data_IF_456629214456
#
_entry.id   IF_456629214456
#
_cell.length_a   1.000
_cell.length_b   1.000
_cell.length_c   1.000
_cell.angle_alpha   90.00
_cell.angle_beta   90.00
_cell.angle_gamma   90.00
#
_symmetry.space_group_name_H-M   'P 1'
#
loop_
_entity.id
_entity.type
_entity.pdbx_description
1 polymer ?
#
# COMPACT_ATOMS: atom_id res chain seq x y z
N UNK A 1 7.28 25.60 -4.50
CA UNK A 1 7.31 23.61 -3.64
C UNK A 1 7.99 23.33 -4.64
N UNK A 2 8.95 22.49 -4.46
CA UNK A 2 10.61 22.19 -4.56
C UNK A 2 10.16 20.63 -5.31
N UNK A 3 10.62 20.42 -6.50
CA UNK A 3 10.65 18.85 -6.95
C UNK A 3 11.55 18.24 -5.93
N UNK A 4 11.90 18.27 -4.66
CA UNK A 4 12.77 17.37 -3.57
C UNK A 4 11.54 16.79 -3.45
N UNK A 5 10.08 16.99 -2.91
CA UNK A 5 9.07 16.29 -2.77
C UNK A 5 8.47 15.09 -3.45
N UNK A 6 8.77 15.28 -4.58
CA UNK A 6 8.01 14.42 -5.67
C UNK A 6 9.24 13.33 -5.93
N UNK A 7 10.84 13.36 -5.92
CA UNK A 7 11.59 12.52 -5.62
C UNK A 7 11.44 11.55 -4.36
N UNK A 8 10.90 11.91 -3.48
CA UNK A 8 10.59 11.20 -1.89
C UNK A 8 8.95 10.05 -2.05
N UNK A 9 8.10 10.80 -3.07
CA UNK A 9 7.31 10.11 -2.89
C UNK A 9 7.31 9.25 -3.71
N UNK A 10 7.82 9.66 -5.22
CA UNK A 10 8.51 8.27 -6.40
C UNK A 10 9.14 7.24 -5.16
N UNK A 11 10.45 7.38 -4.53
CA UNK A 11 10.98 6.79 -3.77
C UNK A 11 10.19 5.35 -2.85
N UNK A 12 9.57 6.32 -1.79
CA UNK A 12 8.52 5.58 -1.35
C UNK A 12 7.27 4.96 -1.60
N UNK A 13 6.75 5.73 -3.14
CA UNK A 13 5.75 4.55 -3.98
C UNK A 13 6.29 3.01 -4.10
N UNK A 14 7.25 3.50 -4.92
CA UNK A 14 8.43 1.92 -5.25
C UNK A 14 8.76 1.10 -4.01
N UNK A 15 8.64 1.49 -2.81
CA UNK A 15 9.38 1.10 -1.94
C UNK A 15 8.28 0.59 -1.35
N UNK A 16 6.58 1.02 -1.26
CA UNK A 16 5.54 0.20 -0.79
C UNK A 16 5.01 -0.81 -2.15
N UNK A 17 5.15 -0.76 -2.89
CA UNK A 17 5.09 -2.08 -4.36
C UNK A 17 5.90 -3.01 -3.70
N UNK A 18 7.73 -2.74 -3.75
CA UNK A 18 7.83 -3.97 -3.94
C UNK A 18 8.03 -4.81 -2.23
N UNK A 19 8.31 -3.59 -1.28
CA UNK A 19 8.02 -4.52 -0.49
C UNK A 19 6.74 -5.74 -0.37
N UNK A 20 5.63 -4.44 -0.91
CA UNK A 20 4.01 -5.30 -1.09
C UNK A 20 4.36 -6.93 -1.88
N UNK A 21 5.05 -6.76 -2.88
CA UNK A 21 5.48 -7.89 -3.40
C UNK A 21 6.59 -9.30 -2.29
N UNK A 22 7.39 -8.77 -1.47
CA UNK A 22 8.14 -9.36 -0.91
C UNK A 22 7.60 -9.42 0.57
N UNK A 23 6.87 -9.32 1.01
CA UNK A 23 5.62 -9.72 2.07
C UNK A 23 4.60 -10.35 1.96
N UNK A 24 4.18 -10.46 0.15
CA UNK A 24 3.18 -11.81 -0.29
C UNK A 24 3.33 -12.59 -0.01
N UNK A 25 2.48 -13.84 1.08
CA UNK A 25 2.94 -14.81 1.59
C UNK A 25 3.50 -15.91 0.28
N UNK A 26 4.24 -16.77 0.36
CA UNK A 26 4.91 -17.35 -0.74
C UNK A 26 3.85 -18.48 -1.18
N UNK A 27 2.63 -18.98 -0.31
CA UNK A 27 1.52 -19.44 -1.04
C UNK A 27 0.77 -18.68 -2.03
N UNK A 28 0.38 -17.90 -1.87
CA UNK A 28 0.15 -16.86 -2.51
C UNK A 28 0.72 -15.63 -3.74
N UNK A 29 0.04 -15.55 -5.01
CA UNK A 29 0.63 -14.58 -5.77
C UNK A 29 -0.27 -13.50 -6.09
N UNK A 30 1.53 -11.94 -5.54
CA UNK A 30 1.00 -10.42 -5.97
C UNK A 30 -0.19 -10.30 -6.86
N UNK A 31 -1.34 -9.89 -6.45
CA UNK A 31 -2.21 -9.10 -7.75
C UNK A 31 -1.54 -8.11 -8.48
N UNK A 32 -2.08 -7.99 -9.41
CA UNK A 32 -1.99 -6.79 -10.14
C UNK A 32 -2.86 -5.66 -9.94
N UNK A 33 -2.01 -4.14 -10.46
CA UNK A 33 -3.25 -3.59 -9.80
C UNK A 33 -4.77 -3.39 -10.28
N UNK A 34 -5.42 -3.29 -9.87
CA UNK A 34 -7.08 -2.95 -10.84
C UNK A 34 -6.88 -1.86 -11.57
N UNK A 35 -7.44 -2.07 -12.50
CA UNK A 35 -7.80 -1.22 -13.76
C UNK A 35 -9.15 -0.24 -13.81
N UNK A 36 -9.26 0.99 -13.76
CA UNK A 36 -10.40 1.57 -13.46
C UNK A 36 -11.15 1.31 -15.09
N UNK A 37 -12.66 1.03 -14.42
CA UNK A 37 -13.30 0.72 -15.15
C UNK A 37 -14.67 1.03 -14.12
N UNK A 38 -15.45 1.99 -15.39
CA UNK A 38 -16.15 2.82 -15.44
C UNK A 38 -17.78 2.01 -14.88
N UNK A 39 -17.92 1.00 -15.42
CA UNK A 39 -19.36 -0.05 -15.08
C UNK A 39 -19.54 -0.98 -13.95
N UNK A 40 -18.02 -1.61 -14.05
CA UNK A 40 -17.55 -2.82 -13.11
C UNK A 40 -17.55 -4.37 -13.98
N UNK A 41 -18.11 -4.23 -15.18
CA UNK A 41 -18.27 -5.02 -16.45
C UNK A 41 -17.32 -4.35 -17.95
N UNK A 42 -16.22 -4.35 -17.73
CA UNK A 42 -15.40 -3.96 -19.17
C UNK A 42 -14.23 -4.68 -19.64
N UNK A 43 -14.23 -4.93 -20.74
CA UNK A 43 -13.46 -5.80 -21.90
C UNK A 43 -12.49 -5.12 -22.63
N UNK A 44 -10.81 -5.49 -22.38
CA UNK A 44 -9.94 -4.94 -22.93
C UNK A 44 -8.96 -5.81 -23.39
N UNK A 45 -9.00 -5.36 -25.12
CA UNK A 45 -8.21 -6.15 -25.70
C UNK A 45 -6.58 -6.40 -25.42
N UNK A 46 -6.32 -7.46 -25.80
CA UNK A 46 -4.91 -8.46 -25.47
C UNK A 46 -3.98 -7.15 -25.52
N UNK A 47 -3.11 -7.00 -23.96
CA UNK A 47 -2.20 -5.98 -23.97
C UNK A 47 -0.84 -6.42 -24.61
N UNK A 48 0.18 -5.71 -24.90
CA UNK A 48 1.54 -6.60 -25.22
C UNK A 48 2.37 -5.47 -23.80
N UNK A 49 2.83 -5.58 -23.06
CA UNK A 49 4.05 -4.71 -22.24
C UNK A 49 4.88 -4.96 -21.74
N UNK A 50 6.15 -3.94 -21.33
CA UNK A 50 7.03 -4.48 -20.18
C UNK A 50 6.58 -5.03 -19.30
N UNK A 51 7.43 -6.00 -18.69
CA UNK A 51 6.96 -6.61 -17.76
C UNK A 51 8.53 -6.78 -16.83
N UNK A 52 8.40 -7.50 -15.83
CA UNK A 52 9.61 -8.05 -15.23
C UNK A 52 9.51 -9.17 -14.65
N UNK A 53 10.68 -10.27 -15.41
CA UNK A 53 10.88 -11.70 -15.33
C UNK A 53 11.74 -11.83 -14.03
N UNK A 54 11.22 -13.44 -13.29
CA UNK A 54 12.32 -13.39 -12.45
C UNK A 54 12.45 -14.93 -12.58
N UNK A 55 13.75 -15.48 -12.26
CA UNK A 55 14.23 -16.96 -12.29
C UNK A 55 15.49 -16.84 -11.06
N UNK A 56 14.87 -18.45 -10.50
CA UNK A 56 15.76 -19.07 -9.46
C UNK A 56 16.48 -20.06 -9.52
N UNK A 57 17.66 -20.13 -9.87
CA UNK A 57 18.45 -21.63 -10.00
C UNK A 57 19.15 -22.03 -8.79
N UNK A 58 19.16 -23.12 -8.19
CA UNK A 58 19.98 -24.26 -7.80
C UNK A 58 21.56 -24.36 -8.19
N UNK A 59 22.49 -23.42 -6.98
CA UNK A 59 23.87 -23.55 -7.60
C UNK A 59 24.33 -23.89 -6.27
N UNK A 60 24.01 -24.85 -5.29
CA UNK A 60 24.33 -25.88 -4.42
C UNK A 60 25.54 -26.20 -4.21
N UNK A 61 25.78 -26.77 -5.66
CA UNK A 61 26.76 -27.87 -6.47
C UNK A 61 27.85 -27.07 -6.89
N UNK A 62 28.11 -25.29 -7.13
CA UNK A 62 29.48 -24.59 -7.05
C UNK A 62 29.40 -24.39 -5.50
N UNK A 63 28.89 -24.37 -4.29
CA UNK A 63 29.23 -24.26 -3.06
C UNK A 63 30.91 -25.22 -2.69
N UNK A 64 31.44 -24.14 -2.07
CA UNK A 64 32.99 -25.04 -1.67
C UNK A 64 32.48 -24.72 0.00
N UNK A 65 32.12 -26.12 0.59
CA UNK A 65 32.24 -25.63 1.91
C UNK A 65 33.58 -26.00 2.91
N UNK A 66 33.95 -25.53 3.31
CA UNK A 66 35.39 -26.03 4.29
C UNK A 66 35.13 -25.53 6.02
N UNK A 67 35.65 -26.09 6.65
CA UNK A 67 35.31 -25.76 8.18
C UNK A 67 37.17 -25.32 8.45
N UNK A 68 37.32 -23.64 8.78
CA UNK A 68 38.05 -23.02 8.87
C UNK A 68 38.64 -23.50 10.29
N UNK A 69 39.97 -23.29 10.85
CA UNK A 69 40.23 -23.55 12.63
C UNK A 69 39.47 -22.37 13.51
N UNK A 70 39.40 -23.31 14.72
CA UNK A 70 38.16 -23.08 15.68
C UNK A 70 38.64 -20.87 15.64
N UNK A 71 37.84 -20.10 15.05
CA UNK A 71 37.89 -18.68 15.73
C UNK A 71 36.88 -18.40 17.43
N UNK A 72 37.71 -18.10 17.91
CA UNK A 72 37.00 -17.28 18.57
C UNK A 72 35.84 -15.92 18.21
N UNK A 73 34.55 -15.86 18.83
CA UNK A 73 33.57 -14.80 18.40
C UNK A 73 33.73 -14.22 19.76
N UNK A 74 34.55 -13.20 20.25
CA UNK A 74 34.37 -12.57 21.52
C UNK A 74 33.16 -11.71 21.80
N UNK A 75 32.40 -11.34 20.85
CA UNK A 75 30.61 -10.69 20.76
C UNK A 75 29.68 -11.64 20.94
N UNK A 76 29.74 -12.76 20.92
CA UNK A 76 29.07 -14.14 20.68
C UNK A 76 28.97 -14.89 22.08
N UNK A 77 28.62 -14.65 23.23
CA UNK A 77 28.84 -15.41 24.69
C UNK A 77 27.56 -16.42 24.46
N UNK A 78 27.82 -17.46 23.92
CA UNK A 78 27.02 -18.50 24.32
C UNK A 78 26.92 -19.68 23.52
N UNK A 79 27.86 -19.31 22.27
CA UNK A 79 28.43 -20.61 21.43
C UNK A 79 29.13 -21.89 22.02
N UNK A 80 28.22 -22.78 22.05
CA UNK A 80 28.46 -23.81 22.92
C UNK A 80 29.42 -25.06 21.95
N UNK A 81 29.71 -24.41 20.38
CA UNK A 81 31.21 -25.33 19.95
C UNK A 81 32.01 -23.85 19.09
N UNK A 82 33.09 -24.23 19.58
CA UNK A 82 34.11 -23.63 18.89
C UNK A 82 34.65 -23.70 16.90
N UNK A 83 33.10 -24.78 16.59
CA UNK A 83 33.79 -25.09 15.05
C UNK A 83 33.15 -23.72 14.29
N UNK A 84 33.71 -23.63 12.91
CA UNK A 84 33.60 -22.16 12.21
C UNK A 84 33.63 -23.05 10.84
N UNK A 85 32.14 -22.93 9.97
CA UNK A 85 32.54 -23.12 9.12
C UNK A 85 32.43 -21.52 7.69
N UNK A 86 32.76 -21.96 6.49
CA UNK A 86 33.32 -21.03 5.42
C UNK A 86 32.53 -21.60 4.37
N UNK A 87 31.72 -21.49 3.68
CA UNK A 87 31.23 -21.82 2.46
C UNK A 87 30.78 -20.94 1.41
N UNK A 88 31.58 -21.10 0.23
CA UNK A 88 32.17 -19.80 -0.65
C UNK A 88 32.06 -20.46 -2.21
N UNK A 89 31.38 -19.19 -2.64
CA UNK A 89 31.08 -19.46 -4.13
C UNK A 89 32.49 -19.03 -5.24
N UNK A 90 32.39 -19.58 -6.72
CA UNK A 90 33.16 -19.46 -7.26
C UNK A 90 33.73 -17.85 -7.91
N UNK A 91 33.00 -17.03 -7.43
CA UNK A 91 33.18 -16.01 -7.68
C UNK A 91 33.88 -14.85 -6.57
N UNK A 92 34.41 -16.05 -5.25
CA UNK A 92 35.28 -15.26 -4.63
C UNK A 92 34.48 -14.67 -2.82
N UNK A 93 33.05 -15.10 -3.60
CA UNK A 93 31.92 -14.77 -2.15
C UNK A 93 32.00 -15.94 -0.86
N UNK A 94 32.63 -15.55 0.02
CA UNK A 94 32.98 -16.59 0.69
C UNK A 94 32.13 -15.74 2.57
N UNK A 95 31.26 -16.86 2.78
CA UNK A 95 30.07 -16.90 3.84
C UNK A 95 31.11 -17.54 5.13
N UNK A 96 31.75 -16.80 6.43
CA UNK A 96 32.42 -17.45 7.40
C UNK A 96 31.21 -17.20 8.30
N UNK A 97 31.34 -18.16 9.14
CA UNK A 97 30.00 -18.18 10.34
C UNK A 97 30.87 -19.27 11.13
N UNK A 98 30.19 -18.95 12.49
CA UNK A 98 30.52 -19.70 13.21
C UNK A 98 29.48 -21.08 12.98
N UNK A 99 29.72 -22.14 13.92
CA UNK A 99 28.55 -23.45 13.81
C UNK A 99 28.02 -22.90 15.26
N UNK A 100 27.03 -22.56 14.77
CA UNK A 100 25.64 -22.39 15.45
C UNK A 100 25.07 -23.08 15.13
N UNK A 101 23.79 -23.53 15.67
CA UNK A 101 22.77 -24.86 15.10
C UNK A 101 21.66 -24.09 14.76
N UNK A 102 22.04 -23.32 13.83
CA UNK A 102 21.11 -21.95 13.17
C UNK A 102 21.11 -22.15 11.92
N UNK A 103 20.16 -21.17 11.21
CA UNK A 103 19.86 -20.49 10.18
C UNK A 103 20.58 -19.20 9.31
N UNK A 104 21.75 -19.74 8.82
CA UNK A 104 22.69 -18.44 8.37
C UNK A 104 21.92 -18.09 7.15
N UNK A 105 21.63 -16.86 6.50
CA UNK A 105 21.63 -16.31 5.60
C UNK A 105 22.25 -15.25 5.27
N UNK A 106 23.07 -15.49 3.91
CA UNK A 106 24.23 -14.41 3.50
C UNK A 106 23.48 -13.99 2.15
N UNK A 107 23.58 -12.49 1.83
CA UNK A 107 23.38 -12.27 0.41
C UNK A 107 24.15 -11.34 0.26
N UNK A 108 24.55 -11.89 -1.14
CA UNK A 108 25.56 -10.88 -1.64
C UNK A 108 25.60 -10.30 -3.48
N UNK A 109 25.44 -9.17 -3.30
CA UNK A 109 25.52 -8.09 -4.33
C UNK A 109 26.90 -7.93 -4.82
N UNK A 110 26.92 -8.68 -5.72
CA UNK A 110 28.76 -8.66 -6.45
C UNK A 110 28.73 -8.02 -7.89
N UNK A 111 29.86 -7.27 -8.15
CA UNK A 111 30.31 -7.31 -9.55
C UNK A 111 30.11 -8.45 -10.50
N UNK A 112 29.92 -10.02 -9.98
CA UNK A 112 30.20 -11.18 -10.89
C UNK A 112 29.15 -11.30 -11.59
N UNK A 113 29.74 -12.24 -13.05
CA UNK A 113 28.91 -12.31 -13.69
C UNK A 113 27.89 -13.33 -13.42
N UNK A 114 26.52 -13.40 -13.66
CA UNK A 114 25.22 -14.63 -13.76
C UNK A 114 26.54 -16.07 -13.43
N UNK A 115 26.09 -16.66 -12.47
CA UNK A 115 26.62 -18.22 -12.85
C UNK A 115 25.36 -19.14 -13.60
N UNK A 116 23.96 -19.02 -13.73
CA UNK A 116 22.83 -19.56 -13.95
C UNK A 116 22.24 -19.13 -15.00
N UNK A 117 22.25 -17.84 -15.38
CA UNK A 117 21.79 -16.68 -16.16
C UNK A 117 22.14 -16.32 -17.25
N UNK A 118 23.45 -17.03 -17.60
CA UNK A 118 24.06 -16.30 -19.00
C UNK A 118 23.32 -15.69 -20.17
N UNK A 119 22.29 -16.41 -20.48
CA UNK A 119 21.12 -16.02 -21.71
C UNK A 119 20.15 -15.35 -21.28
N UNK A 120 20.12 -14.25 -20.34
CA UNK A 120 19.65 -13.30 -20.05
C UNK A 120 20.42 -11.92 -19.33
N UNK A 121 21.88 -12.56 -19.15
CA UNK A 121 22.26 -11.65 -18.84
C UNK A 121 22.65 -10.10 -19.24
N UNK A 122 22.52 -9.67 -20.38
CA UNK A 122 22.02 -8.52 -21.00
C UNK A 122 21.11 -7.65 -20.46
N UNK A 123 19.85 -8.27 -20.18
CA UNK A 123 18.63 -7.83 -19.72
C UNK A 123 18.10 -7.74 -18.02
N UNK A 124 19.43 -8.69 -17.50
CA UNK A 124 19.22 -8.74 -15.84
C UNK A 124 19.63 -7.35 -15.55
N UNK A 125 18.93 -6.96 -14.60
CA UNK A 125 19.58 -5.64 -13.70
C UNK A 125 19.13 -5.73 -12.34
N UNK A 126 18.96 -6.89 -12.01
CA UNK A 126 19.60 -7.43 -11.08
C UNK A 126 19.60 -9.06 -10.30
N UNK A 127 20.96 -9.13 -10.18
CA UNK A 127 21.43 -10.41 -10.05
C UNK A 127 21.74 -10.63 -8.19
N UNK A 128 21.21 -11.53 -7.79
CA UNK A 128 21.54 -12.16 -6.28
C UNK A 128 21.42 -12.88 -5.74
N UNK A 129 22.98 -13.67 -4.91
CA UNK A 129 23.14 -14.69 -4.65
C UNK A 129 23.03 -14.85 -3.32
N UNK A 130 22.48 -15.85 -2.89
CA UNK A 130 21.73 -16.37 -1.56
C UNK A 130 22.25 -17.72 -0.97
N UNK A 131 22.99 -17.36 -0.29
CA UNK A 131 23.94 -18.76 0.51
C UNK A 131 23.13 -19.15 1.88
N UNK A 132 22.27 -20.03 2.26
CA UNK A 132 21.64 -20.50 3.26
C UNK A 132 22.01 -21.11 4.05
N UNK A 133 21.58 -21.89 5.33
CA UNK A 133 22.20 -23.08 6.02
C UNK A 133 21.01 -23.76 6.61
N UNK A 134 20.57 -25.54 6.56
CA UNK A 134 19.54 -26.19 6.83
C UNK A 134 20.34 -27.04 8.33
N UNK A 135 20.04 -27.20 9.15
CA UNK A 135 20.29 -28.31 10.16
C UNK A 135 19.26 -29.16 10.06
N UNK A 136 19.91 -30.10 9.68
CA UNK A 136 19.47 -32.07 9.45
C UNK A 136 19.53 -32.29 10.85
N UNK A 137 18.78 -33.38 11.21
CA UNK A 137 18.73 -34.19 12.70
C UNK A 137 18.88 -33.32 13.92
N UNK A 138 18.41 -32.34 14.13
CA UNK A 138 18.08 -31.20 15.30
C UNK A 138 18.08 -31.49 16.52
N UNK A 139 17.49 -32.65 16.76
CA UNK A 139 17.51 -33.91 18.40
C UNK A 139 18.34 -34.54 18.08
N UNK A 140 19.52 -34.93 17.23
CA UNK A 140 20.25 -36.18 17.43
C UNK A 140 21.61 -35.71 17.86
N UNK A 141 22.55 -36.52 18.40
CA UNK A 141 23.89 -36.67 18.91
C UNK A 141 24.90 -36.06 17.32
N UNK A 142 24.03 -36.27 15.48
CA UNK A 142 24.33 -36.61 14.74
C UNK A 142 24.30 -35.02 13.93
N UNK A 143 23.54 -34.25 14.53
CA UNK A 143 22.67 -33.04 13.63
C UNK A 143 23.66 -32.35 13.44
N UNK A 144 24.01 -32.09 11.80
CA UNK A 144 24.71 -31.38 10.84
C UNK A 144 24.11 -30.37 10.10
N UNK A 145 25.10 -29.37 10.00
CA UNK A 145 24.90 -28.13 8.71
C UNK A 145 25.06 -28.21 7.50
N UNK A 146 23.89 -27.93 6.43
CA UNK A 146 24.14 -28.46 5.55
C UNK A 146 24.04 -27.17 4.51
N UNK A 147 24.76 -26.62 3.75
CA UNK A 147 24.98 -25.62 3.49
C UNK A 147 24.11 -25.35 1.59
N UNK A 148 23.31 -24.86 1.58
CA UNK A 148 22.80 -24.54 0.35
C UNK A 148 22.78 -22.80 -0.55
N UNK A 149 22.72 -22.83 -1.60
CA UNK A 149 22.91 -21.43 -2.30
C UNK A 149 22.21 -21.27 -3.54
N UNK A 150 21.22 -20.70 -3.69
CA UNK A 150 20.83 -20.26 -4.82
C UNK A 150 20.76 -18.68 -5.55
N UNK A 151 20.58 -18.83 -6.47
CA UNK A 151 20.85 -17.64 -7.90
C UNK A 151 19.24 -16.75 -8.10
N UNK A 152 19.21 -15.42 -7.71
CA UNK A 152 18.06 -15.14 -8.10
C UNK A 152 18.01 -13.73 -9.36
N UNK A 153 17.55 -14.05 -10.28
CA UNK A 153 17.77 -12.93 -10.93
C UNK A 153 16.16 -12.08 -11.67
N UNK A 154 16.71 -10.47 -11.39
CA UNK A 154 15.51 -10.48 -12.26
C UNK A 154 15.91 -9.58 -13.44
N UNK A 155 15.08 -9.53 -14.33
CA UNK A 155 15.01 -9.24 -15.56
C UNK A 155 14.13 -8.31 -16.95
N UNK A 156 14.52 -7.78 -17.32
CA UNK A 156 13.08 -7.41 -18.32
C UNK A 156 12.36 -8.24 -19.39
N UNK A 157 11.32 -8.24 -19.25
CA UNK A 157 10.82 -9.12 -20.50
C UNK A 157 9.81 -8.37 -21.11
N UNK A 158 8.87 -8.99 -22.11
CA UNK A 158 7.63 -8.90 -22.65
C UNK A 158 6.77 -9.55 -22.59
N UNK A 159 5.33 -9.23 -21.70
CA UNK A 159 4.46 -10.13 -21.33
C UNK A 159 3.45 -9.48 -22.41
N UNK A 160 2.35 -10.07 -22.65
CA UNK A 160 1.17 -10.48 -23.21
C UNK A 160 0.12 -10.40 -21.71
N UNK A 161 -1.22 -9.93 -22.13
CA UNK A 161 -1.96 -10.24 -20.87
C UNK A 161 -3.55 -9.69 -21.41
N UNK A 162 -4.25 -10.87 -21.29
CA UNK A 162 -6.01 -11.08 -21.34
C UNK A 162 -6.22 -10.19 -19.94
N UNK A 163 -7.12 -8.78 -20.58
CA UNK A 163 -7.71 -8.46 -19.11
C UNK A 163 -9.42 -8.16 -19.35
N UNK A 164 -10.03 -8.75 -18.38
CA UNK A 164 -11.65 -8.55 -18.46
C UNK A 164 -11.90 -8.01 -16.65
N UNK A 165 -12.48 -7.44 -16.74
CA UNK A 165 -13.76 -7.07 -15.68
C UNK A 165 -14.57 -7.24 -15.61
N UNK A 166 -14.89 -8.03 -14.38
CA UNK A 166 -16.44 -8.44 -14.12
C UNK A 166 -16.65 -8.32 -12.76
N UNK A 167 -17.49 -7.52 -12.75
CA UNK A 167 -18.52 -6.85 -11.33
C UNK A 167 -17.41 -6.64 -10.48
N UNK A 168 -16.88 -5.37 -10.98
CA UNK A 168 -15.76 -4.65 -10.57
C UNK A 168 -14.61 -5.50 -10.34
N UNK A 169 -14.48 -6.64 -10.24
CA UNK A 169 -13.34 -7.24 -9.92
C UNK A 169 -12.10 -7.53 -11.16
N UNK A 170 -10.98 -6.90 -11.66
CA UNK A 170 -10.33 -7.15 -12.78
C UNK A 170 -9.37 -8.44 -12.42
N UNK A 171 -9.26 -8.86 -13.83
CA UNK A 171 -8.50 -10.72 -13.88
C UNK A 171 -7.62 -10.40 -14.45
N UNK A 172 -6.67 -10.70 -14.40
CA UNK A 172 -5.38 -10.56 -15.22
C UNK A 172 -5.15 -12.14 -15.84
N UNK A 173 -4.81 -11.66 -17.04
CA UNK A 173 -4.44 -13.62 -17.69
C UNK A 173 -3.32 -13.57 -18.56
N UNK A 174 -1.84 -14.19 -17.80
CA UNK A 174 -0.78 -13.98 -18.63
C UNK A 174 -0.86 -14.89 -19.94
N UNK A 175 -1.09 -14.06 -21.10
CA UNK A 175 -1.32 -15.63 -22.67
C UNK A 175 0.30 -15.89 -23.01
N UNK A 176 1.08 -14.64 -23.06
CA UNK A 176 2.66 -14.71 -23.36
C UNK A 176 3.87 -14.53 -23.56
N UNK A 177 4.71 -14.64 -23.23
CA UNK A 177 6.08 -13.87 -22.39
C UNK A 177 7.56 -14.17 -23.22
N UNK A 178 8.07 -13.22 -23.79
CA UNK A 178 9.50 -13.49 -23.96
C UNK A 178 10.83 -12.24 -23.66
N UNK A 179 11.74 -12.99 -23.22
CA UNK A 179 12.90 -12.15 -22.60
C UNK A 179 13.72 -11.81 -24.60
N UNK A 180 13.19 -12.34 -25.59
CA UNK A 180 14.60 -11.87 -26.85
C UNK A 180 14.82 -10.25 -26.36
N UNK A 181 15.88 -9.88 -26.73
CA UNK A 181 17.03 -8.64 -27.34
C UNK A 181 16.53 -8.56 -28.74
N UNK A 182 16.55 -7.20 -28.88
CA UNK A 182 16.58 -7.11 -30.57
C UNK A 182 17.73 -6.10 -30.78
N UNK A 183 18.23 -5.37 -29.98
CA UNK A 183 19.31 -4.85 -30.26
C UNK A 183 20.37 -5.11 -29.54
N UNK A 184 21.76 -5.64 -29.43
CA UNK A 184 22.53 -5.85 -28.62
C UNK A 184 23.49 -4.54 -27.93
N UNK A 185 22.59 -4.53 -26.63
CA UNK A 185 22.90 -3.06 -25.75
C UNK A 185 24.09 -3.79 -25.25
N UNK A 186 25.63 -2.93 -25.31
CA UNK A 186 26.49 -4.15 -25.05
C UNK A 186 26.84 -3.48 -23.12
N UNK A 187 25.90 -2.77 -22.91
CA UNK A 187 26.01 -1.79 -21.91
C UNK A 187 25.25 -2.53 -20.78
N UNK A 188 25.85 -3.24 -19.63
CA UNK A 188 25.27 -3.64 -18.64
C UNK A 188 24.20 -2.83 -17.64
N UNK A 189 22.84 -3.60 -17.81
CA UNK A 189 21.63 -3.02 -17.27
C UNK A 189 21.87 -3.12 -15.66
N UNK A 190 23.14 -4.10 -14.88
CA UNK A 190 22.71 -4.22 -13.22
C UNK A 190 24.03 -3.23 -12.77
N UNK A 191 23.60 -2.70 -11.70
CA UNK A 191 24.56 -1.46 -10.95
C UNK A 191 25.21 -1.94 -10.82
N UNK A 192 25.63 -3.27 -9.78
CA UNK A 192 27.10 -3.50 -9.75
C UNK A 192 27.65 -4.11 -10.74
N UNK A 193 27.36 -4.43 -12.02
CA UNK A 193 28.48 -4.83 -13.59
C UNK A 193 28.33 -3.56 -14.14
N UNK A 194 27.73 -2.27 -13.90
CA UNK A 194 27.98 -1.34 -14.42
C UNK A 194 28.76 0.24 -13.56
N UNK A 195 30.16 0.04 -13.65
CA UNK A 195 31.01 1.02 -13.24
C UNK A 195 30.64 2.65 -13.44
N UNK A 196 30.42 2.81 -14.38
CA UNK A 196 29.60 4.66 -14.74
C UNK A 196 28.51 4.41 -13.83
N UNK A 197 27.40 3.60 -13.71
CA UNK A 197 26.37 3.85 -13.31
C UNK A 197 26.86 4.25 -11.60
N UNK A 198 27.91 3.41 -10.78
CA UNK A 198 28.17 3.55 -9.74
C UNK A 198 28.59 4.83 -9.45
N UNK A 199 30.01 5.60 -10.44
CA UNK A 199 30.66 6.98 -10.23
C UNK A 199 29.40 7.76 -10.37
N UNK A 200 28.09 7.51 -11.31
CA UNK A 200 27.32 8.96 -11.30
C UNK A 200 26.14 8.90 -9.93
N UNK A 201 26.18 7.66 -9.32
CA UNK A 201 25.50 7.42 -8.36
C UNK A 201 25.63 8.19 -7.27
N UNK A 202 27.29 8.04 -6.94
CA UNK A 202 27.86 8.38 -5.86
C UNK A 202 28.66 9.99 -6.13
N UNK A 203 28.09 10.45 -7.23
CA UNK A 203 28.23 11.72 -7.90
C UNK A 203 29.94 12.11 -8.05
N UNK A 204 30.65 11.12 -8.04
CA UNK A 204 32.31 11.17 -8.23
C UNK A 204 32.74 11.79 -9.94
N UNK A 205 31.80 11.36 -10.49
CA UNK A 205 31.77 12.29 -12.01
C UNK A 205 30.27 12.91 -12.55
N UNK A 206 30.16 13.81 -12.40
CA UNK A 206 29.00 14.46 -12.16
C UNK A 206 28.30 14.87 -13.87
N UNK A 207 29.26 15.22 -14.62
CA UNK A 207 29.34 14.94 -16.53
C UNK A 207 29.17 13.18 -17.23
N UNK A 208 28.52 12.40 -15.99
CA UNK A 208 28.52 10.88 -16.42
C UNK A 208 27.37 10.15 -16.22
N UNK A 209 26.36 11.20 -15.46
CA UNK A 209 25.41 11.38 -15.20
C UNK A 209 24.11 12.38 -16.04
N UNK A 210 24.73 12.74 -17.07
CA UNK A 210 23.37 13.64 -18.26
C UNK A 210 22.56 12.40 -18.44
N UNK A 211 21.79 12.57 -18.73
CA UNK A 211 20.17 11.78 -19.55
C UNK A 211 20.50 11.08 -20.86
N UNK A 212 21.28 11.82 -21.48
CA UNK A 212 21.57 11.31 -22.72
C UNK A 212 22.95 10.58 -22.87
N UNK A 213 23.44 10.15 -21.99
CA UNK A 213 24.23 9.35 -22.09
C UNK A 213 24.13 7.95 -22.28
N UNK A 214 22.98 7.65 -21.93
CA UNK A 214 22.55 6.19 -21.25
C UNK A 214 21.61 5.54 -22.71
N UNK A 215 21.72 4.34 -23.13
CA UNK A 215 21.21 3.55 -23.85
C UNK A 215 19.77 3.37 -24.07
N UNK A 216 19.59 2.96 -24.72
CA UNK A 216 17.88 1.69 -24.48
C UNK A 216 18.32 0.17 -24.56
N UNK A 217 17.58 -0.22 -23.94
CA UNK A 217 17.34 -1.70 -23.88
C UNK A 217 15.92 -2.10 -24.71
N UNK A 218 16.16 -2.37 -26.38
CA UNK A 218 14.70 -3.04 -26.73
C UNK A 218 14.78 -4.27 -27.21
N UNK A 219 13.02 -4.64 -26.86
CA UNK A 219 12.48 -6.03 -26.87
C UNK A 219 11.88 -6.64 -27.84
N UNK A 220 12.17 -7.43 -27.96
CA UNK A 220 10.86 -8.08 -28.70
C UNK A 220 9.54 -8.11 -28.73
N UNK A 221 8.27 -8.30 -28.97
CA UNK A 221 7.03 -8.58 -28.68
C UNK A 221 7.31 -10.41 -28.53
N UNK A 222 6.05 -10.55 -27.59
CA UNK A 222 6.19 -11.86 -27.30
C UNK A 222 5.87 -12.73 -28.46
N UNK A 223 5.72 -14.03 -28.68
CA UNK A 223 5.30 -15.14 -29.31
C UNK A 223 3.60 -15.32 -29.88
N UNK A 224 3.00 -14.22 -30.81
CA UNK A 224 1.63 -14.91 -31.14
C UNK A 224 0.76 -13.17 -30.91
N UNK A 225 2.41 -12.12 -30.79
CA UNK A 225 2.07 -10.70 -31.00
C UNK A 225 2.85 -10.08 -31.61
N UNK A 226 3.83 -10.39 -32.67
CA UNK A 226 4.91 -10.05 -33.51
C UNK A 226 4.96 -8.78 -34.04
N UNK A 227 3.09 -8.74 -34.31
CA UNK A 227 3.00 -7.60 -34.94
C UNK A 227 2.89 -5.84 -34.36
N UNK A 228 3.29 -6.40 -33.08
CA UNK A 228 3.11 -5.36 -31.72
C UNK A 228 4.77 -4.65 -32.46
N UNK A 229 4.57 -2.99 -31.96
CA UNK A 229 6.32 -2.56 -32.47
C UNK A 229 6.61 -3.08 -30.76
N UNK A 230 7.92 -2.91 -31.38
CA UNK A 230 9.37 -3.24 -30.16
C UNK A 230 9.18 -2.50 -28.74
N UNK A 231 9.76 -2.84 -27.91
CA UNK A 231 9.40 -2.67 -26.23
C UNK A 231 10.64 -1.77 -26.10
N UNK A 232 10.70 -0.70 -26.11
CA UNK A 232 12.14 -0.03 -25.66
C UNK A 232 11.81 0.89 -24.08
N UNK A 233 12.84 0.21 -23.52
CA UNK A 233 13.34 0.57 -21.99
C UNK A 233 14.27 1.67 -21.51
N UNK A 234 14.19 2.73 -20.76
CA UNK A 234 15.79 3.39 -20.95
C UNK A 234 16.63 2.32 -20.04
N UNK A 235 18.09 2.35 -20.13
CA UNK A 235 18.78 2.06 -19.08
C UNK A 235 19.38 2.53 -18.02
N UNK A 236 18.60 3.89 -17.69
CA UNK A 236 19.03 4.45 -16.46
C UNK A 236 17.64 3.85 -15.75
N UNK A 237 16.54 3.98 -16.36
CA UNK A 237 15.59 3.20 -15.42
C UNK A 237 15.70 2.04 -14.81
N UNK A 238 16.17 1.20 -15.90
CA UNK A 238 17.02 -0.06 -15.46
C UNK A 238 18.01 -0.25 -13.51
N UNK A 239 19.08 0.51 -14.44
CA UNK A 239 19.87 1.11 -12.95
C UNK A 239 19.53 1.23 -11.86
N UNK A 240 18.12 2.17 -12.16
CA UNK A 240 17.39 3.01 -10.87
C UNK A 240 17.01 1.95 -10.27
N UNK A 241 16.17 1.01 -10.94
CA UNK A 241 15.60 -0.67 -9.96
C UNK A 241 16.55 -1.29 -9.62
N UNK A 242 17.78 -1.69 -10.34
CA UNK A 242 18.79 -2.11 -9.79
C UNK A 242 19.28 -1.55 -8.47
N UNK A 243 19.49 -0.52 -8.22
CA UNK A 243 20.06 0.29 -6.75
C UNK A 243 19.09 0.22 -6.07
N UNK A 244 17.93 0.66 -6.51
CA UNK A 244 16.99 0.34 -5.61
C UNK A 244 16.80 -1.06 -4.78
N UNK A 245 16.50 -1.87 -5.71
CA UNK A 245 17.01 -3.53 -4.85
C UNK A 245 18.17 -3.88 -4.14
N UNK A 246 19.14 -3.45 -4.44
CA UNK A 246 20.63 -3.60 -3.93
C UNK A 246 20.22 -2.83 -2.34
N UNK A 247 20.09 -1.95 -2.68
CA UNK A 247 19.48 -0.91 -1.28
C UNK A 247 18.83 -1.71 -0.66
N UNK A 248 17.74 -2.10 -1.30
CA UNK A 248 16.50 -2.78 -0.17
C UNK A 248 16.98 -4.09 1.02
N UNK A 249 17.86 -4.63 0.03
CA UNK A 249 18.49 -5.65 0.46
C UNK A 249 19.53 -5.47 1.84
N UNK A 250 20.19 -3.80 1.44
CA UNK A 250 21.26 -3.66 2.24
C UNK A 250 20.58 -2.56 3.47
N UNK A 251 19.60 -1.85 3.01
CA UNK A 251 19.11 -1.18 4.05
C UNK A 251 18.08 -1.28 5.20
N UNK A 252 19.80 -1.27 6.37
CA UNK A 252 19.27 -1.33 7.67
C UNK A 252 20.20 -0.45 8.67
N UNK A 253 20.26 1.02 7.96
CA UNK A 253 21.03 2.00 8.56
C UNK A 253 20.64 2.29 9.81
N UNK A 254 21.33 2.32 10.84
CA UNK A 254 21.62 3.43 12.19
C UNK A 254 23.26 2.82 12.84
N UNK A 255 23.84 4.34 13.14
CA UNK A 255 23.33 5.40 13.35
C UNK A 255 24.84 6.16 13.79
N UNK A 256 24.93 6.84 14.23
CA UNK A 256 23.98 8.62 14.12
C UNK A 256 25.44 9.07 13.37
N UNK A 257 24.92 10.89 13.52
CA UNK A 257 26.12 11.88 13.50
C UNK A 257 26.54 11.73 15.15
N UNK A 258 27.83 11.36 15.12
CA UNK A 258 29.07 12.23 16.07
C UNK A 258 28.50 12.08 17.36
N UNK A 259 28.78 11.41 18.96
CA UNK A 259 29.40 11.95 19.67
C UNK A 259 30.09 10.54 20.73
N UNK A 260 31.16 10.05 20.42
CA UNK A 260 32.41 9.66 21.67
C UNK A 260 31.98 8.57 22.78
N UNK A 261 33.03 7.66 22.29
CA UNK A 261 32.72 6.17 23.60
C UNK A 261 31.32 5.35 23.57
N UNK A 262 31.70 3.77 23.16
CA UNK A 262 32.67 3.39 23.45
C UNK A 262 32.80 2.30 22.88
N UNK A 263 34.04 1.35 22.45
CA UNK A 263 34.50 0.18 21.88
C UNK A 263 33.30 -0.68 21.24
N UNK A 264 32.80 -0.53 20.21
CA UNK A 264 32.35 -2.01 19.88
C UNK A 264 32.54 -2.16 18.48
N UNK A 265 32.90 -3.74 18.20
CA UNK A 265 33.03 -4.45 17.22
C UNK A 265 33.27 -3.45 15.97
N UNK A 266 34.58 -3.37 15.48
CA UNK A 266 34.74 -3.38 14.38
C UNK A 266 35.61 -4.74 13.50
N UNK A 267 34.34 -5.22 13.79
CA UNK A 267 34.24 -6.25 12.50
C UNK A 267 34.58 -5.61 10.67
N UNK A 268 35.96 -5.40 10.76
CA UNK A 268 36.46 -5.23 9.63
C UNK A 268 35.94 -5.32 8.07
N UNK A 269 34.80 -5.10 7.52
CA UNK A 269 34.49 -5.20 6.30
C UNK A 269 33.10 -4.37 6.07
N UNK A 270 32.87 -3.34 5.89
CA UNK A 270 31.48 -2.45 5.53
C UNK A 270 30.39 -3.37 4.43
N UNK A 271 30.48 -4.52 4.74
CA UNK A 271 29.78 -5.32 3.48
C UNK A 271 29.09 -6.33 4.09
N UNK A 272 28.61 -6.56 5.79
CA UNK A 272 28.06 -8.01 5.98
C UNK A 272 26.98 -7.59 6.80
N UNK A 273 26.04 -8.25 6.84
CA UNK A 273 24.77 -8.32 7.12
C UNK A 273 24.44 -10.43 6.60
N UNK A 274 23.51 -10.96 7.49
CA UNK A 274 23.01 -10.73 8.51
C UNK A 274 22.77 -12.41 9.63
N UNK A 275 22.28 -12.78 10.57
CA UNK A 275 22.54 -13.55 11.72
C UNK A 275 21.16 -14.30 12.29
N UNK A 276 21.08 -15.48 12.47
CA UNK A 276 20.30 -16.58 13.88
C UNK A 276 20.53 -17.11 14.64
N UNK A 277 20.16 -17.68 15.85
CA UNK A 277 20.81 -18.80 16.77
C UNK A 277 19.55 -18.98 17.37
N UNK A 278 19.13 -20.50 17.58
CA UNK A 278 18.02 -20.89 18.07
C UNK A 278 18.39 -21.01 19.90
N UNK A 279 18.11 -19.94 20.60
CA UNK A 279 18.28 -19.81 21.87
C UNK A 279 17.66 -18.03 22.72
N UNK A 280 18.27 -17.39 23.88
CA UNK A 280 17.90 -16.51 24.30
C UNK A 280 18.68 -15.32 23.82
N UNK A 281 18.80 -14.76 22.47
CA UNK A 281 18.42 -13.70 21.18
C UNK A 281 20.17 -13.88 21.33
N UNK A 282 20.57 -12.65 19.96
CA UNK A 282 20.02 -12.08 19.07
C UNK A 282 20.43 -12.35 17.55
N UNK A 283 20.17 -11.10 16.58
CA UNK A 283 20.37 -11.30 15.33
C UNK A 283 20.52 -9.46 14.60
N UNK A 284 21.12 -9.72 13.35
CA UNK A 284 21.51 -8.38 12.87
C UNK A 284 20.56 -8.14 11.28
N UNK A 285 18.80 -8.23 11.46
CA UNK A 285 18.32 -8.16 10.53
C UNK A 285 18.85 -6.16 9.66
N UNK A 286 18.97 -6.36 8.32
CA UNK A 286 19.53 -5.22 7.95
C UNK A 286 18.88 -5.20 6.21
N UNK A 287 17.98 -4.13 5.82
CA UNK A 287 17.38 -4.61 4.67
C UNK A 287 15.47 -5.15 4.87
N UNK A 288 14.96 -4.36 4.14
CA UNK A 288 13.34 -5.01 4.29
C UNK A 288 13.19 -5.79 3.49
N UNK A 289 13.70 -6.08 2.27
CA UNK A 289 13.79 -7.28 0.90
C UNK A 289 14.43 -8.48 2.09
N UNK A 290 15.99 -8.23 2.36
CA UNK A 290 16.57 -9.36 3.49
C UNK A 290 15.81 -10.26 4.42
N UNK A 291 14.72 -8.77 5.50
CA UNK A 291 13.88 -9.49 6.15
C UNK A 291 12.53 -10.29 5.38
N UNK A 292 12.00 -10.00 4.69
CA UNK A 292 10.77 -10.59 3.74
C UNK A 292 11.40 -12.03 3.45
N UNK A 293 12.14 -12.20 2.57
CA UNK A 293 13.39 -13.34 2.42
C UNK A 293 13.53 -14.20 3.42
N UNK A 294 13.89 -13.55 4.92
CA UNK A 294 13.94 -14.85 6.28
C UNK A 294 12.79 -14.83 6.77
N UNK A 295 11.84 -14.28 6.57
CA UNK A 295 10.47 -14.69 7.19
C UNK A 295 9.83 -15.49 6.53
N UNK A 296 9.94 -15.45 5.17
CA UNK A 296 9.12 -16.36 3.89
C UNK A 296 9.93 -17.59 3.80
N UNK A 297 11.40 -17.99 4.30
CA UNK A 297 12.16 -18.89 3.81
C UNK A 297 11.77 -19.99 5.22
N UNK A 298 12.21 -19.13 6.78
CA UNK A 298 12.09 -19.71 7.78
C UNK A 298 11.09 -19.82 8.73
N UNK A 299 9.81 -18.85 8.05
CA UNK A 299 8.22 -18.70 8.62
C UNK A 299 8.37 -18.45 9.86
N UNK A 300 8.18 -18.44 11.31
CA UNK A 300 8.19 -17.85 12.37
C UNK A 300 9.37 -18.31 13.09
N UNK A 301 10.61 -18.74 12.45
CA UNK A 301 11.56 -19.08 12.81
C UNK A 301 11.60 -20.20 13.89
N UNK A 302 10.67 -20.88 14.30
CA UNK A 302 10.56 -22.03 15.43
C UNK A 302 10.23 -22.97 14.77
N UNK A 303 10.26 -23.28 13.92
CA UNK A 303 9.76 -24.28 12.83
C UNK A 303 11.40 -24.99 12.24
N UNK A 304 11.37 -26.57 11.86
CA UNK A 304 12.47 -26.97 10.68
C UNK A 304 11.43 -26.91 9.46
N UNK A 305 11.92 -25.95 8.26
CA UNK A 305 11.43 -25.92 7.54
C UNK A 305 12.33 -27.13 6.25
N UNK A 306 11.71 -27.84 5.39
CA UNK A 306 11.55 -28.85 4.84
C UNK A 306 12.44 -28.32 3.76
N UNK A 307 14.03 -28.46 3.72
CA UNK A 307 14.35 -28.37 2.78
C UNK A 307 14.26 -28.05 1.02
N UNK A 308 13.07 -29.13 0.70
CA UNK A 308 12.59 -29.25 -0.34
C UNK A 308 11.91 -28.42 -0.69
N UNK A 309 11.63 -27.68 0.16
CA UNK A 309 10.14 -26.01 0.13
C UNK A 309 10.91 -24.74 -0.44
N UNK A 310 12.23 -24.67 0.37
CA UNK A 310 12.58 -23.61 0.15
C UNK A 310 13.02 -22.73 -1.19
N UNK A 311 13.47 -23.47 -1.99
CA UNK A 311 13.54 -22.51 -3.40
C UNK A 311 12.41 -22.94 -3.94
N UNK A 312 11.20 -23.89 -3.91
CA UNK A 312 9.55 -23.25 -4.22
C UNK A 312 9.14 -21.93 -3.79
N UNK A 313 9.74 -21.96 -2.46
CA UNK A 313 9.04 -20.55 -1.57
C UNK A 313 10.07 -19.26 -2.33
N UNK A 314 11.14 -19.38 -2.66
CA UNK A 314 12.11 -18.26 -3.10
C UNK A 314 11.47 -17.95 -4.49
N UNK A 315 11.32 -18.86 -5.36
CA UNK A 315 10.67 -18.77 -6.22
C UNK A 315 8.99 -17.76 -6.49
N UNK A 316 8.63 -18.41 -5.85
CA UNK A 316 7.57 -17.67 -5.53
C UNK A 316 7.73 -16.24 -5.00
N UNK A 317 8.55 -16.32 -4.12
CA UNK A 317 8.69 -14.74 -3.78
C UNK A 317 9.34 -13.60 -4.27
N UNK A 318 10.38 -13.76 -5.39
CA UNK A 318 11.12 -13.18 -6.67
C UNK A 318 10.11 -13.12 -7.31
N UNK A 319 8.77 -14.00 -8.02
CA UNK A 319 8.13 -13.46 -8.72
C UNK A 319 6.66 -12.74 -8.50
N UNK A 320 6.64 -12.70 -6.99
CA UNK A 320 5.54 -11.81 -6.31
C UNK A 320 6.66 -10.32 -6.38
N UNK A 321 7.48 -10.28 -6.13
CA UNK A 321 8.83 -9.00 -6.09
C UNK A 321 8.34 -8.24 -7.60
N UNK A 322 9.18 -9.14 -8.45
CA UNK A 322 8.47 -9.01 -9.68
C UNK A 322 7.20 -8.33 -10.28
N UNK A 323 6.13 -8.83 -9.53
CA UNK A 323 5.23 -8.36 -10.11
C UNK A 323 4.61 -7.22 -9.37
N UNK A 324 5.52 -6.63 -8.26
CA UNK A 324 5.25 -5.14 -7.66
C UNK A 324 6.05 -4.63 -8.07
N UNK A 325 7.37 -4.95 -8.65
CA UNK A 325 7.66 -3.88 -9.83
C UNK A 325 7.00 -3.58 -10.86
N UNK A 326 6.51 -4.08 -11.29
CA UNK A 326 5.23 -3.98 -12.58
C UNK A 326 3.67 -3.15 -12.36
N UNK A 327 3.71 -3.27 -11.27
CA UNK A 327 2.51 -2.90 -10.29
C UNK A 327 3.03 -1.30 -10.22
N UNK A 328 4.14 -0.79 -9.54
CA UNK A 328 4.69 0.39 -9.51
C UNK A 328 5.04 0.81 -11.06
N UNK A 329 5.83 0.38 -11.87
CA UNK A 329 5.76 0.37 -13.43
C UNK A 329 4.61 1.33 -13.72
N UNK A 330 3.29 0.52 -13.85
CA UNK A 330 2.04 0.52 -14.18
C UNK A 330 1.30 1.74 -13.53
N UNK A 331 1.55 1.94 -12.40
CA UNK A 331 1.05 3.00 -11.36
C UNK A 331 2.05 4.75 -11.83
N UNK A 332 3.34 4.73 -11.87
CA UNK A 332 3.77 5.69 -12.17
C UNK A 332 4.31 6.29 -13.53
N UNK A 333 3.62 5.07 -14.94
CA UNK A 333 4.44 5.32 -15.94
C UNK A 333 4.42 6.78 -16.75
N UNK A 334 4.31 7.84 -16.34
CA UNK A 334 4.32 9.27 -16.50
C UNK A 334 5.89 9.78 -16.27
N UNK A 335 6.28 9.58 -14.86
CA UNK A 335 7.11 9.93 -14.65
C UNK A 335 8.58 9.27 -14.68
N UNK A 336 8.14 7.76 -15.45
CA UNK A 336 9.73 7.02 -15.77
C UNK A 336 10.38 7.05 -17.50
N UNK A 337 9.41 8.53 -18.23
CA UNK A 337 9.87 8.03 -19.55
C UNK A 337 9.67 6.83 -20.53
N UNK A 338 8.68 5.43 -20.00
CA UNK A 338 8.36 4.70 -20.96
C UNK A 338 7.18 5.06 -21.82
N UNK A 339 7.97 4.84 -22.86
CA UNK A 339 6.87 5.04 -23.95
C UNK A 339 5.60 4.35 -23.71
N UNK A 340 4.43 4.42 -22.78
CA UNK A 340 3.45 3.42 -22.73
C UNK A 340 2.43 4.62 -22.97
N UNK A 341 1.57 3.60 -23.95
CA UNK A 341 0.08 4.28 -24.61
C UNK A 341 -0.95 3.98 -24.05
N UNK A 342 -1.88 4.73 -23.20
CA UNK A 342 -2.84 3.91 -22.72
C UNK A 342 -3.84 3.42 -23.49
N UNK A 343 -4.41 1.91 -23.05
CA UNK A 343 -4.75 1.44 -23.88
C UNK A 343 -6.61 1.60 -22.89
N UNK A 344 -7.31 1.61 -24.09
CA UNK A 344 -8.60 1.83 -23.71
C UNK A 344 -9.40 0.43 -24.05
N UNK A 345 -10.50 0.15 -22.81
CA UNK A 345 -11.00 -1.08 -22.78
C UNK A 345 -12.66 -0.50 -23.18
N UNK A 346 -13.47 -1.53 -23.93
CA UNK A 346 -14.90 -1.57 -23.94
C UNK A 346 -15.63 -1.65 -22.77
N UNK A 347 -16.57 -1.23 -22.42
CA UNK A 347 -17.25 -1.42 -21.65
C UNK A 347 -18.66 -2.07 -21.85
N UNK A 348 -19.01 -3.40 -21.44
CA UNK A 348 -20.17 -4.58 -21.82
C UNK A 348 -21.13 -4.28 -21.47
N UNK A 349 -21.49 -3.20 -20.21
CA UNK A 349 -22.72 -3.26 -19.87
C UNK A 349 -22.83 -2.25 -19.59
N UNK A 350 -23.93 -0.99 -20.13
CA UNK A 350 -24.25 0.15 -19.50
C UNK A 350 -25.58 -0.57 -18.52
N UNK A 351 -24.48 -0.76 -16.99
CA UNK A 351 -25.50 -1.15 -15.57
C UNK A 351 -25.71 0.47 -15.30
N UNK A 352 -27.22 0.44 -15.67
CA UNK A 352 -27.78 1.74 -14.79
C UNK A 352 -27.49 1.91 -13.04
N UNK A 353 -26.44 2.30 -12.76
CA UNK A 353 -26.44 2.34 -11.30
C UNK A 353 -27.41 3.42 -11.05
N UNK A 354 -28.28 3.62 -11.03
CA UNK A 354 -29.55 3.88 -10.32
C UNK A 354 -31.04 3.77 -11.32
N UNK A 355 -31.57 2.81 -10.32
CA UNK A 355 -32.88 1.81 -11.10
C UNK A 355 -34.02 2.95 -10.38
N UNK A 356 -34.51 4.39 -11.00
CA UNK A 356 -35.76 5.06 -10.45
C UNK A 356 -36.75 3.97 -10.88
N UNK A 357 -37.39 3.75 -9.55
CA UNK A 357 -38.43 3.06 -9.59
C UNK A 357 -40.02 3.92 -9.36
N UNK A 358 -39.97 4.17 -10.51
CA UNK A 358 -41.15 5.48 -11.02
C UNK A 358 -42.36 5.69 -9.59
N UNK A 359 -43.16 4.31 -9.60
CA UNK A 359 -44.01 4.06 -8.54
C UNK A 359 -43.77 4.24 -6.96
N UNK A 360 -42.54 4.57 -6.50
CA UNK A 360 -42.66 5.44 -5.65
C UNK A 360 -42.35 6.78 -5.13
N UNK A 361 -41.99 7.56 -6.62
CA UNK A 361 -42.15 8.94 -6.71
C UNK A 361 -43.83 9.17 -6.73
N UNK A 362 -44.33 8.72 -7.41
CA UNK A 362 -46.01 8.26 -7.62
C UNK A 362 -47.06 8.72 -6.35
N UNK A 363 -46.00 8.17 -5.25
CA UNK A 363 -46.69 7.73 -3.78
C UNK A 363 -46.20 9.16 -3.14
N UNK A 364 -45.21 9.64 -3.43
CA UNK A 364 -44.55 11.05 -2.98
C UNK A 364 -45.43 12.32 -3.22
N UNK A 365 -45.41 12.17 -4.98
CA UNK A 365 -46.13 13.23 -5.70
C UNK A 365 -48.22 13.11 -4.89
N UNK A 366 -48.56 12.07 -4.76
CA UNK A 366 -50.10 11.98 -4.08
C UNK A 366 -49.84 12.19 -2.51
N UNK A 367 -48.87 12.13 -1.55
CA UNK A 367 -49.21 12.14 -0.25
C UNK A 367 -49.16 13.95 -0.12
N UNK A 368 -47.94 14.70 -1.42
CA UNK A 368 -47.68 15.65 -1.48
C UNK A 368 -48.93 16.81 -1.96
N UNK A 369 -49.76 16.13 -2.71
CA UNK A 369 -51.16 16.81 -3.34
C UNK A 369 -52.19 16.43 -2.64
N UNK A 370 -52.25 15.76 -1.97
CA UNK A 370 -53.45 15.57 -0.91
C UNK A 370 -53.03 15.90 0.36
N UNK A 371 -52.29 16.48 0.80
CA UNK A 371 -51.69 17.27 1.85
C UNK A 371 -52.19 18.53 1.74
N UNK A 372 -51.20 19.05 0.29
CA UNK A 372 -51.77 20.37 0.06
C UNK A 372 -53.28 20.84 -0.46
N UNK A 373 -53.92 19.64 -0.72
CA UNK A 373 -55.19 19.88 -1.01
C UNK A 373 -56.11 19.88 0.44
N UNK A 374 -55.85 18.80 1.25
CA UNK A 374 -56.54 19.16 2.78
C UNK A 374 -56.08 20.23 3.33
N UNK A 375 -54.88 21.05 2.95
CA UNK A 375 -54.55 22.53 3.87
C UNK A 375 -55.13 23.05 3.68
N UNK A 376 -55.48 23.37 2.04
CA UNK A 376 -56.21 24.68 1.01
C UNK A 376 -58.17 24.58 1.41
N UNK A 377 -58.24 23.55 1.85
CA UNK A 377 -59.40 22.84 2.39
C UNK A 377 -59.86 23.45 3.74
N UNK A 378 -59.04 23.00 4.44
CA UNK A 378 -58.94 23.61 6.20
C UNK A 378 -58.74 25.65 6.14
N UNK A 379 -58.01 26.12 5.30
CA UNK A 379 -57.67 27.45 5.13
C UNK A 379 -58.68 28.38 4.80
N UNK A 380 -59.67 27.72 3.62
CA UNK A 380 -61.07 27.72 2.97
C UNK A 380 -62.25 27.70 3.83
N UNK A 381 -62.55 26.78 4.41
CA UNK A 381 -63.15 26.32 5.81
C UNK A 381 -63.18 27.49 6.98
N UNK A 382 -61.79 27.45 7.18
CA UNK A 382 -61.87 28.70 8.38
C UNK A 382 -61.78 29.87 8.07
N UNK A 383 -62.09 30.64 6.98
CA UNK A 383 -62.28 31.90 6.06
C UNK A 383 -63.73 31.62 6.24
N UNK A 384 -64.62 30.46 5.88
CA UNK A 384 -65.80 30.67 5.71
C UNK A 384 -66.49 30.92 7.30
N UNK A 385 -65.83 30.18 8.44
CA UNK A 385 -66.47 30.07 8.80
C UNK A 385 -66.60 30.91 10.26
N UNK A 386 -65.46 32.21 9.93
CA UNK A 386 -65.21 33.11 10.77
C UNK A 386 -64.99 32.90 11.96
N UNK A 387 -63.82 31.71 11.94
CA UNK A 387 -63.52 31.24 13.58
C UNK A 387 -62.45 32.11 13.60
N UNK A 388 -62.55 33.10 14.35
CA UNK A 388 -61.50 34.33 14.66
C UNK A 388 -60.01 33.07 15.28
N UNK A 389 -58.85 32.79 15.11
CA UNK A 389 -58.05 32.27 15.28
C UNK A 389 -57.76 32.69 16.61
N UNK A 390 -58.47 31.94 18.02
CA UNK A 390 -57.58 32.04 18.99
C UNK A 390 -56.64 31.37 19.56
N UNK A 391 -55.02 31.77 18.44
CA UNK A 391 -53.75 31.78 18.61
C UNK A 391 -53.12 32.70 18.83
N UNK A 392 -52.95 32.64 20.78
CA UNK A 392 -51.95 33.29 21.06
C UNK A 392 -52.36 34.66 22.02
N UNK A 393 -53.33 34.86 22.21
CA UNK A 393 -53.75 36.31 23.43
C UNK A 393 -54.64 36.15 24.73
N UNK A 394 -54.28 36.85 25.08
CA UNK A 394 -54.55 36.88 26.76
C UNK A 394 -55.57 36.70 27.12
N UNK A 395 -56.79 36.56 26.05
CA UNK A 395 -58.32 36.77 26.33
C UNK A 395 -58.64 35.02 27.42
N UNK A 396 -58.06 34.28 27.10
CA UNK A 396 -58.61 33.16 28.12
C UNK A 396 -58.53 33.68 29.25
N UNK A 397 -57.08 34.34 29.73
CA UNK A 397 -57.14 35.01 31.32
C UNK A 397 -58.26 36.00 31.35
N UNK A 398 -59.15 36.95 30.36
CA UNK A 398 -59.96 38.13 30.87
C UNK A 398 -61.25 36.85 31.32
N UNK A 399 -61.27 35.45 30.60
CA UNK A 399 -62.32 35.31 31.41
C UNK A 399 -62.35 34.77 33.10
N UNK A 400 -61.33 34.77 33.75
CA UNK A 400 -61.12 34.52 35.40
C UNK A 400 -61.25 35.48 35.84
N UNK A 401 -62.00 37.00 35.14
CA UNK A 401 -62.11 38.38 36.06
C UNK A 401 -63.57 38.16 36.53
N UNK A 402 -63.41 38.49 37.72
CA UNK A 402 -65.06 38.56 38.34
C UNK A 402 -66.17 39.34 38.29
N UNK A 403 -67.45 38.70 37.70
CA UNK A 403 -68.25 39.70 37.53
C UNK A 403 -68.59 41.07 37.69
N UNK A 404 -68.25 41.93 38.60
CA UNK A 404 -68.39 43.42 38.68
C UNK A 404 -66.90 43.94 38.01
N UNK A 405 -65.57 43.26 37.87
CA UNK A 405 -64.59 43.99 36.99
C UNK A 405 -65.26 43.81 35.67
N UNK A 406 -65.84 42.48 35.39
CA UNK A 406 -66.20 42.13 34.01
C UNK A 406 -67.41 43.79 32.94
N UNK A 407 -68.33 43.99 34.42
CA UNK A 407 -69.05 44.96 33.87
C UNK A 407 -68.65 46.60 33.67
N UNK A 408 -67.54 46.60 34.87
CA UNK A 408 -66.61 48.04 34.75
C UNK A 408 -65.43 48.33 33.63
N UNK A 409 -65.41 46.91 32.68
CA UNK A 409 -64.77 47.41 30.99
C UNK A 409 -65.48 47.47 30.26
N UNK A 410 -66.88 46.84 30.57
CA UNK A 410 -67.92 47.69 29.23
C UNK A 410 -67.77 46.41 28.13
N UNK A 411 -68.56 46.52 26.93
CA UNK A 411 -68.44 46.22 25.81
C UNK A 411 -67.28 45.91 24.57
N UNK A 412 -66.81 44.81 24.08
CA UNK A 412 -65.57 44.70 23.66
C UNK A 412 -65.86 45.04 22.21
N UNK A 413 -66.27 46.43 21.77
CA UNK A 413 -66.57 47.63 20.84
C UNK A 413 -64.84 47.44 20.21
N UNK A 414 -64.02 48.29 20.81
CA UNK A 414 -62.99 49.07 20.88
C UNK A 414 -61.81 48.23 21.82
N UNK A 415 -60.81 48.19 21.16
CA UNK A 415 -59.89 48.01 21.42
C UNK A 415 -58.95 48.48 22.52
N UNK A 416 -58.31 49.67 21.68
CA UNK A 416 -58.03 50.68 22.17
C UNK A 416 -58.63 51.92 23.48
N UNK A 417 -59.91 51.26 23.30
CA UNK A 417 -60.88 51.96 24.23
C UNK A 417 -60.49 50.79 26.08
N UNK A 418 -61.05 49.75 25.13
CA UNK A 418 -60.70 48.38 26.45
C UNK A 418 -58.82 48.89 27.20
N UNK A 419 -58.63 49.02 26.12
CA UNK A 419 -56.78 49.02 26.99
C UNK A 419 -56.73 50.16 27.65
N UNK A 420 -57.47 51.71 27.31
CA UNK A 420 -56.90 52.72 28.41
C UNK A 420 -57.46 52.42 29.97
N UNK A 421 -58.98 51.34 29.36
CA UNK A 421 -59.26 51.37 30.77
C UNK A 421 -58.67 50.10 31.55
N UNK A 422 -58.37 48.85 30.91
CA UNK A 422 -57.44 48.03 32.00
C UNK A 422 -56.15 48.73 32.39
N UNK A 423 -55.47 49.54 31.64
CA UNK A 423 -54.19 50.71 32.83
C UNK A 423 -54.52 50.97 33.52
N UNK A 424 -55.98 51.41 34.02
CA UNK A 424 -56.64 51.87 35.17
C UNK A 424 -57.07 51.04 36.28
N UNK A 425 -56.96 49.78 35.94
CA UNK A 425 -57.78 49.06 36.96
C UNK A 425 -56.08 47.96 37.66
N UNK A 426 -56.25 48.23 38.48
CA UNK A 426 -55.26 47.39 39.59
C UNK A 426 -55.76 46.60 40.60
N UNK A 427 -54.93 45.49 40.01
CA UNK A 427 -55.65 44.16 40.70
C UNK A 427 -54.58 43.27 41.83
N UNK A 428 -55.14 43.14 42.25
CA UNK A 428 -54.10 42.87 44.11
C UNK A 428 -54.99 41.86 44.40
N UNK A 429 -54.29 40.53 44.55
CA UNK A 429 -54.36 39.37 45.20
C UNK A 429 -54.86 39.55 46.56
N UNK A 430 -55.55 39.51 47.43
CA UNK A 430 -56.49 39.36 48.57
C UNK A 430 -56.98 37.76 48.83
N UNK A 431 -56.60 37.80 50.37
CA UNK A 431 -56.95 36.07 50.73
C UNK A 431 -58.20 36.30 51.69
N UNK A 432 -58.92 35.67 50.72
CA UNK A 432 -60.70 35.56 51.48
C UNK A 432 -61.04 34.24 51.90
N UNK A 433 -61.86 34.48 52.60
CA UNK A 433 -62.11 33.20 53.63
C UNK A 433 -62.75 31.96 52.77
N UNK A 434 -62.47 32.22 51.36
CA UNK A 434 -62.64 31.11 50.78
C UNK A 434 -61.32 30.59 49.61
N UNK A 435 -60.54 31.34 49.88
CA UNK A 435 -59.13 31.21 49.57
C UNK A 435 -58.54 32.82 48.39
N UNK A 436 -57.23 32.44 47.91
CA UNK A 436 -56.60 33.90 47.28
C UNK A 436 -57.65 34.49 46.18
N UNK A 437 -57.83 35.21 46.50
CA UNK A 437 -58.89 35.79 45.29
C UNK A 437 -58.14 37.13 44.26
N UNK A 438 -58.52 37.73 43.15
CA UNK A 438 -57.67 38.71 42.56
C UNK A 438 -58.49 39.61 43.11
N UNK A 439 -58.95 40.88 44.04
CA UNK A 439 -59.63 41.67 43.76
C UNK A 439 -59.04 42.79 43.03
N UNK A 440 -59.78 43.87 41.91
CA UNK A 440 -59.64 44.79 41.32
C UNK A 440 -60.08 46.30 42.24
N UNK A 441 -59.19 47.30 42.17
CA UNK A 441 -59.49 48.54 42.38
C UNK A 441 -59.31 49.56 41.37
N UNK A 442 -59.76 50.87 41.55
CA UNK A 442 -59.52 51.81 40.82
C UNK A 442 -59.02 53.03 41.89
N UNK A 443 -58.10 53.75 41.19
CA UNK A 443 -57.53 55.00 42.09
C UNK A 443 -58.78 56.51 42.89
N UNK A 444 -59.80 55.94 42.73
CA UNK A 444 -60.90 56.72 43.54
C UNK A 444 -61.72 55.80 44.47
N UNK A 445 -61.34 54.45 44.54
CA UNK A 445 -61.51 53.49 45.94
C UNK A 445 -60.79 53.37 47.12
#
# INVERSE_FOLDING_TARGET
>A
MDGTDDNYHRILNMKRHVAGGAYTPAGQQMVPNPIACSTGDCDFPDIVTVGVCSDVSDITHLLKTTEPPPREWPNMPGLSSNRTWSAALPAGQNLTIPSLFAFDFFLTLDLAPSLSFQHIQNQTFANIYLIYSNVIGLNTPQARVEFQAVEMAWYWCTKSYSINVARGITRWQEISRSAQILDDSTTAVNMPSNLDFILCVFELTPKKCEENSWGNLTLAPPPGFERHPPLVINELASLGLSAFLTMSFWNGVKSPLNLASTSELEIGSESEGMFRALGRKFFRIQGDLSLAFAINMYRDFLGVVDPSSQVPILRNLTTNIASGIENFIRSDWKAHRLTARPVNGTVIAETAFVHIRWPWLTYLLAELTLSSLFLMAIIGWAAFTKVEMLGGSALATLCALDEPTKQSLGHIGDYEEIRRRAARIHIRLTEGPEGLALRSYTDND
#
